data_IF_581595721517
#
_entry.id   IF_581595721517
#
_cell.length_a   1.000
_cell.length_b   1.000
_cell.length_c   1.000
_cell.angle_alpha   90.00
_cell.angle_beta   90.00
_cell.angle_gamma   90.00
#
_symmetry.space_group_name_H-M   'P 1'
#
loop_
_entity.id
_entity.type
_entity.pdbx_description
1 polymer ?
#
# COMPACT_ATOMS: atom_id res chain seq x y z
N UNK A 1 25.28 77.59 -20.58
CA UNK A 1 25.43 76.49 -21.89
C UNK A 1 26.08 75.20 -20.72
N UNK A 2 25.44 74.85 -20.40
CA UNK A 2 25.47 72.98 -19.43
C UNK A 2 25.35 71.95 -19.67
N UNK A 3 26.38 71.56 -19.86
CA UNK A 3 26.89 69.82 -20.52
C UNK A 3 25.98 68.86 -18.99
N UNK A 4 25.41 68.44 -19.73
CA UNK A 4 25.01 67.45 -18.83
C UNK A 4 26.11 66.10 -18.92
N UNK A 5 26.77 65.73 -17.72
CA UNK A 5 27.44 64.54 -18.32
C UNK A 5 26.44 63.03 -17.79
N UNK A 6 26.19 62.85 -18.62
CA UNK A 6 25.51 61.14 -18.28
C UNK A 6 26.29 59.87 -17.88
N UNK A 7 26.42 59.45 -16.49
CA UNK A 7 27.38 58.77 -16.03
C UNK A 7 26.45 57.29 -16.44
N UNK A 8 26.69 56.41 -17.26
CA UNK A 8 26.74 55.43 -17.24
C UNK A 8 27.05 54.19 -16.78
N UNK A 9 26.14 54.04 -15.69
CA UNK A 9 26.27 52.59 -14.66
C UNK A 9 26.57 51.38 -15.06
N UNK A 10 27.79 50.64 -15.77
CA UNK A 10 27.80 49.58 -15.82
C UNK A 10 27.57 48.63 -14.91
N UNK A 11 26.06 47.92 -14.77
CA UNK A 11 26.06 46.87 -14.10
C UNK A 11 26.69 45.71 -14.37
N UNK A 12 28.15 45.30 -13.69
CA UNK A 12 28.54 44.31 -13.50
C UNK A 12 27.38 42.92 -13.48
N UNK A 13 27.55 42.27 -14.81
CA UNK A 13 27.28 41.44 -14.58
C UNK A 13 27.98 40.55 -13.90
N UNK A 14 27.38 39.66 -12.82
CA UNK A 14 27.94 38.73 -11.90
C UNK A 14 28.07 37.46 -12.79
N UNK A 15 29.04 36.82 -13.30
CA UNK A 15 28.89 35.54 -14.03
C UNK A 15 29.24 34.70 -13.03
N UNK A 16 28.83 33.78 -13.05
CA UNK A 16 28.59 32.61 -12.28
C UNK A 16 30.09 31.50 -12.70
N UNK A 17 30.60 31.39 -11.44
CA UNK A 17 31.76 30.28 -11.51
C UNK A 17 31.59 28.62 -12.05
N UNK A 18 32.48 28.42 -12.67
CA UNK A 18 31.99 27.50 -13.18
C UNK A 18 32.35 26.14 -11.86
N UNK A 19 33.26 26.55 -10.89
CA UNK A 19 33.60 26.10 -9.39
C UNK A 19 31.61 26.07 -8.69
N UNK A 20 31.70 27.16 -8.77
CA UNK A 20 30.16 28.05 -8.00
C UNK A 20 28.94 26.52 -8.40
N UNK A 21 29.19 26.52 -9.97
CA UNK A 21 27.70 25.76 -10.48
C UNK A 21 28.15 24.16 -9.81
N UNK A 22 29.06 23.85 -10.38
CA UNK A 22 29.93 22.43 -9.95
C UNK A 22 29.65 22.04 -8.47
N UNK A 23 29.97 23.00 -7.10
CA UNK A 23 29.21 23.11 -5.81
C UNK A 23 27.92 22.72 -5.84
N UNK A 24 27.09 23.92 -6.31
CA UNK A 24 25.42 23.95 -6.13
C UNK A 24 25.16 21.97 -6.72
N UNK A 25 25.76 21.80 -7.69
CA UNK A 25 25.10 20.19 -8.40
C UNK A 25 25.57 19.14 -7.44
N UNK A 26 26.83 18.98 -6.81
CA UNK A 26 27.35 18.35 -5.86
C UNK A 26 26.67 18.51 -4.62
N UNK A 27 26.25 19.11 -4.10
CA UNK A 27 24.96 19.58 -2.78
C UNK A 27 23.49 18.97 -3.18
N UNK A 28 23.30 19.22 -4.47
CA UNK A 28 21.64 18.72 -4.77
C UNK A 28 21.85 17.44 -5.16
N UNK A 29 23.27 16.55 -5.10
CA UNK A 29 23.19 15.47 -5.35
C UNK A 29 23.27 14.87 -4.17
N UNK A 30 23.58 15.09 -3.28
CA UNK A 30 24.03 14.61 -2.02
C UNK A 30 22.61 15.07 -1.12
N UNK A 31 21.58 15.96 -1.16
CA UNK A 31 20.57 15.92 -0.87
C UNK A 31 19.21 15.01 -1.12
N UNK A 32 19.17 15.22 -2.94
CA UNK A 32 18.88 13.72 -3.55
C UNK A 32 18.64 12.45 -3.22
N UNK A 33 19.92 12.15 -2.75
CA UNK A 33 20.31 10.78 -1.96
C UNK A 33 19.64 10.24 -0.92
N UNK A 34 19.40 11.72 0.58
CA UNK A 34 19.33 11.58 1.22
C UNK A 34 17.64 10.93 1.80
N UNK A 35 16.69 11.98 0.81
CA UNK A 35 15.59 11.72 0.11
C UNK A 35 15.02 10.54 -0.29
N UNK A 36 15.32 9.64 -0.96
CA UNK A 36 15.73 8.75 -1.90
C UNK A 36 15.49 7.46 -0.35
N UNK A 37 16.55 7.73 0.50
CA UNK A 37 16.61 6.41 1.38
C UNK A 37 15.03 6.41 2.42
N UNK A 38 14.68 7.93 2.94
CA UNK A 38 13.50 8.14 3.59
C UNK A 38 12.61 7.87 3.08
N UNK A 39 12.56 7.80 2.08
CA UNK A 39 10.98 7.58 1.49
C UNK A 39 10.22 6.31 1.39
N UNK A 40 11.26 5.57 0.75
CA UNK A 40 11.12 3.76 0.68
C UNK A 40 10.38 3.19 1.95
N UNK A 41 10.71 3.17 2.97
CA UNK A 41 9.92 2.59 4.41
C UNK A 41 8.49 3.02 4.40
N UNK A 42 8.63 4.50 4.62
CA UNK A 42 7.25 4.77 4.40
C UNK A 42 6.27 4.34 3.38
N UNK A 43 6.30 4.50 2.37
CA UNK A 43 5.53 3.52 1.31
C UNK A 43 5.30 2.21 1.25
N UNK A 44 6.18 1.73 1.75
CA UNK A 44 6.09 -0.02 1.93
C UNK A 44 4.80 -0.13 3.15
N UNK A 45 5.05 0.52 4.43
CA UNK A 45 4.09 1.02 5.35
C UNK A 45 2.57 1.24 5.15
N UNK A 46 2.18 2.27 3.99
CA UNK A 46 1.36 2.26 3.08
C UNK A 46 0.68 1.33 2.29
N UNK A 47 1.67 1.09 1.99
CA UNK A 47 1.03 -0.36 0.77
C UNK A 47 0.22 -1.49 1.61
N UNK A 48 0.99 -1.93 2.43
CA UNK A 48 0.61 -2.89 3.75
C UNK A 48 -0.33 -2.68 4.20
N UNK A 49 -0.82 -1.30 5.25
CA UNK A 49 -1.54 -0.60 5.77
C UNK A 49 -3.19 -1.01 4.67
N UNK A 50 -3.02 -0.43 3.36
CA UNK A 50 -3.82 -1.23 2.37
C UNK A 50 -4.36 -2.06 2.47
N UNK A 51 -3.19 -2.95 1.96
CA UNK A 51 -3.37 -4.91 1.77
C UNK A 51 -4.34 -4.95 3.17
N UNK A 52 -3.84 -4.64 4.35
CA UNK A 52 -4.53 -4.96 5.56
C UNK A 52 -6.07 -5.20 5.31
N UNK A 53 -6.18 -3.31 4.88
CA UNK A 53 -7.60 -2.83 4.65
C UNK A 53 -8.47 -3.88 3.75
N UNK A 54 -8.11 -3.92 2.88
CA UNK A 54 -8.53 -4.46 1.77
C UNK A 54 -9.00 -6.29 2.20
N UNK A 55 -7.53 -6.85 2.89
CA UNK A 55 -8.20 -7.99 3.26
C UNK A 55 -9.40 -7.94 4.52
N UNK A 56 -9.15 -6.95 4.99
CA UNK A 56 -10.48 -6.77 6.36
C UNK A 56 -12.17 -6.42 5.19
N UNK A 57 -11.97 -5.95 4.44
CA UNK A 57 -13.33 -5.92 3.31
C UNK A 57 -13.40 -7.11 2.72
N UNK A 58 -12.62 -8.12 2.20
CA UNK A 58 -12.90 -9.65 1.74
C UNK A 58 -13.02 -9.94 3.18
N UNK A 59 -12.36 -9.95 3.88
CA UNK A 59 -13.36 -11.27 5.01
C UNK A 59 -14.55 -10.86 5.66
N UNK A 60 -14.84 -9.29 5.62
CA UNK A 60 -15.83 -8.98 5.44
C UNK A 60 -17.20 -9.48 4.63
N UNK A 61 -16.75 -9.14 3.68
CA UNK A 61 -17.75 -9.86 2.37
C UNK A 61 -18.08 -11.47 2.71
N UNK A 62 -16.76 -12.11 3.07
CA UNK A 62 -16.82 -13.93 3.06
C UNK A 62 -17.61 -14.07 4.64
N UNK A 63 -17.66 -12.96 5.17
CA UNK A 63 -18.56 -13.44 6.53
C UNK A 63 -19.93 -13.22 6.58
N UNK A 64 -20.29 -12.46 5.24
CA UNK A 64 -21.30 -11.76 4.85
C UNK A 64 -21.97 -13.30 3.94
N UNK A 65 -21.31 -13.69 3.31
CA UNK A 65 -21.38 -14.83 2.31
C UNK A 65 -21.96 -16.03 2.98
N UNK A 66 -21.28 -16.35 4.38
CA UNK A 66 -21.27 -17.44 5.43
C UNK A 66 -22.75 -17.02 6.09
N UNK A 67 -23.31 -15.71 6.53
CA UNK A 67 -24.39 -15.58 6.99
C UNK A 67 -25.71 -16.07 5.93
N UNK A 68 -25.76 -15.69 4.67
CA UNK A 68 -26.37 -15.88 3.89
C UNK A 68 -27.00 -17.63 3.18
N UNK A 69 -25.55 -18.18 3.00
CA UNK A 69 -25.23 -19.82 2.50
C UNK A 69 -24.95 -20.54 3.73
N UNK A 70 -25.15 -20.28 4.82
CA UNK A 70 -24.45 -21.08 5.67
C UNK A 70 -23.04 -22.04 5.61
N UNK A 71 -22.49 -21.34 4.71
CA UNK A 71 -21.13 -22.13 4.48
C UNK A 71 -20.02 -20.87 3.88
N UNK A 72 -18.43 -20.85 3.74
CA UNK A 72 -18.20 -20.09 3.08
C UNK A 72 -17.70 -20.66 1.67
N UNK A 73 -17.08 -19.85 0.55
CA UNK A 73 -16.91 -20.38 -0.59
C UNK A 73 -15.31 -21.45 -1.35
N UNK A 74 -16.20 -22.63 -1.74
CA UNK A 74 -15.09 -23.34 -2.10
C UNK A 74 -13.68 -22.63 -2.69
N UNK A 75 -12.43 -23.53 -2.37
CA UNK A 75 -11.27 -22.99 -3.14
C UNK A 75 -11.48 -23.14 -4.55
N UNK A 76 -12.33 -23.71 -5.71
CA UNK A 76 -13.08 -23.65 -6.49
C UNK A 76 -13.68 -22.74 -7.28
N UNK A 77 -14.58 -22.23 -6.23
CA UNK A 77 -15.47 -20.81 -6.37
C UNK A 77 -14.40 -19.49 -6.28
N UNK A 78 -13.50 -19.68 -5.08
CA UNK A 78 -12.71 -18.56 -5.09
C UNK A 78 -13.37 -17.10 -4.70
N UNK A 79 -12.49 -16.33 -4.54
CA UNK A 79 -13.22 -14.96 -4.51
C UNK A 79 -14.27 -14.37 -5.11
N UNK A 80 -14.14 -15.06 -6.49
CA UNK A 80 -14.90 -14.92 -7.59
C UNK A 80 -16.36 -14.21 -7.46
N UNK A 81 -16.97 -15.92 -6.56
CA UNK A 81 -18.33 -15.88 -6.14
C UNK A 81 -19.09 -14.52 -5.50
N UNK A 82 -18.31 -13.68 -4.85
CA UNK A 82 -18.46 -12.43 -4.31
C UNK A 82 -18.86 -11.46 -4.88
N UNK A 83 -18.28 -11.49 -6.29
CA UNK A 83 -19.17 -10.55 -7.24
C UNK A 83 -20.01 -11.00 -7.84
N UNK A 84 -20.40 -12.02 -7.94
CA UNK A 84 -21.55 -12.63 -8.47
C UNK A 84 -23.01 -12.18 -7.99
N UNK A 85 -23.93 -11.86 -8.99
CA UNK A 85 -25.56 -11.23 -8.43
C UNK A 85 -25.84 -12.00 -8.69
N UNK A 86 -26.91 -12.79 -7.32
CA UNK A 86 -28.28 -13.70 -7.30
C UNK A 86 -29.27 -12.75 -6.32
N UNK A 87 -29.56 -13.86 -6.81
CA UNK A 87 -31.47 -13.07 -6.40
C UNK A 87 -31.50 -12.60 -4.84
N UNK A 88 -30.40 -13.07 -4.08
CA UNK A 88 -30.36 -12.90 -2.36
C UNK A 88 -29.12 -11.82 -2.98
N UNK A 89 -28.56 -11.23 -3.86
CA UNK A 89 -27.56 -10.18 -3.49
C UNK A 89 -27.53 -10.04 -4.93
N UNK A 90 -28.38 -8.81 -5.10
CA UNK A 90 -28.93 -8.23 -6.50
C UNK A 90 -27.22 -7.20 -7.10
N UNK A 91 -26.50 -7.06 -6.13
CA UNK A 91 -25.06 -6.34 -7.04
C UNK A 91 -23.58 -7.14 -6.32
N UNK A 92 -23.97 -8.12 -5.73
CA UNK A 92 -23.16 -8.70 -5.13
C UNK A 92 -22.41 -8.40 -4.13
N UNK A 93 -21.49 -8.86 -3.28
CA UNK A 93 -20.88 -8.28 -1.88
C UNK A 93 -20.25 -7.60 -2.07
N UNK A 94 -19.01 -7.80 -3.66
CA UNK A 94 -17.89 -7.00 -3.94
C UNK A 94 -18.28 -6.87 -5.33
N UNK A 95 -17.81 -5.65 -5.74
CA UNK A 95 -18.20 -5.18 -7.33
C UNK A 95 -16.94 -5.96 -8.16
N UNK A 96 -16.13 -6.15 -7.57
CA UNK A 96 -14.69 -6.92 -8.40
C UNK A 96 -13.64 -7.62 -7.33
N UNK A 97 -13.24 -7.75 -7.52
CA UNK A 97 -12.18 -8.92 -6.53
C UNK A 97 -10.54 -8.20 -6.81
N UNK A 98 -10.28 -7.44 -5.75
CA UNK A 98 -9.61 -6.61 -5.62
C UNK A 98 -8.26 -7.44 -6.52
N UNK A 99 -7.01 -6.24 -6.34
CA UNK A 99 -5.82 -7.18 -6.55
C UNK A 99 -5.14 -6.31 -5.53
N UNK A 100 -3.58 -6.77 -4.93
CA UNK A 100 -3.21 -6.44 -3.74
C UNK A 100 -2.42 -4.68 -4.14
N UNK A 101 -1.85 -4.09 -3.16
CA UNK A 101 -1.32 -2.83 -3.56
C UNK A 101 0.34 -2.70 -4.70
N UNK A 102 0.16 -3.95 -4.85
CA UNK A 102 1.41 -4.76 -5.56
C UNK A 102 1.14 -5.10 -7.03
N UNK A 103 -0.33 -4.96 -6.91
CA UNK A 103 -0.92 -5.78 -8.32
C UNK A 103 -1.05 -7.39 -8.39
N UNK A 104 -0.64 -7.74 -7.29
CA UNK A 104 -0.90 -9.42 -7.04
C UNK A 104 -2.08 -10.05 -6.67
N UNK A 105 -2.90 -10.85 -7.17
CA UNK A 105 -4.20 -11.30 -6.62
C UNK A 105 -4.18 -11.89 -5.39
N UNK A 106 -4.91 -11.35 -4.30
CA UNK A 106 -5.14 -11.63 -3.04
C UNK A 106 -5.59 -13.71 -3.04
N UNK A 107 -4.61 -14.77 -2.38
CA UNK A 107 -4.65 -15.99 -2.53
C UNK A 107 -6.37 -16.46 -1.44
N UNK A 108 -6.53 -17.56 -1.90
CA UNK A 108 -7.82 -17.35 -0.82
C UNK A 108 -7.82 -19.21 -0.50
N UNK A 109 -8.07 -19.65 0.92
CA UNK A 109 -7.76 -21.39 1.04
C UNK A 109 -8.86 -21.50 2.35
N UNK A 110 -9.58 -22.86 1.96
CA UNK A 110 -10.82 -23.34 2.93
C UNK A 110 -10.30 -24.54 3.02
N UNK A 111 -10.36 -25.17 4.22
CA UNK A 111 -9.81 -24.38 4.88
C UNK A 111 -8.86 -23.97 4.86
N UNK A 112 -8.59 -22.22 5.99
CA UNK A 112 -7.51 -22.24 6.46
C UNK A 112 -6.66 -22.63 7.12
N UNK A 113 -5.27 -22.18 7.44
CA UNK A 113 -4.01 -22.95 8.18
C UNK A 113 -4.83 -22.74 9.54
N UNK A 114 -4.18 -23.40 11.02
CA UNK A 114 -4.82 -22.89 12.10
C UNK A 114 -5.99 -23.70 12.65
N UNK A 115 -7.20 -24.18 11.64
CA UNK A 115 -8.00 -24.49 12.31
C UNK A 115 -9.20 -23.44 11.95
N UNK A 116 -8.78 -21.98 11.31
CA UNK A 116 -9.39 -21.37 10.77
C UNK A 116 -10.26 -21.99 9.79
N UNK A 117 -11.65 -21.07 9.45
CA UNK A 117 -12.37 -21.60 8.81
C UNK A 117 -12.23 -20.76 6.81
N UNK A 118 -11.03 -20.28 6.59
CA UNK A 118 -10.84 -20.00 5.66
C UNK A 118 -9.17 -18.77 5.92
N UNK A 119 -9.05 -18.33 4.79
CA UNK A 119 -7.72 -17.87 4.97
C UNK A 119 -7.44 -17.14 3.53
N UNK A 120 -7.52 -15.64 3.80
CA UNK A 120 -6.86 -14.34 2.98
C UNK A 120 -5.33 -14.22 2.70
N UNK A 121 -4.69 -14.11 1.84
CA UNK A 121 -2.94 -13.94 2.03
C UNK A 121 -2.84 -13.12 0.76
N UNK A 122 -2.19 -11.83 1.18
CA UNK A 122 -1.38 -11.15 0.46
C UNK A 122 0.26 -11.54 0.60
N UNK A 123 0.30 -11.92 -0.52
CA UNK A 123 2.07 -11.83 -0.99
C UNK A 123 3.51 -11.20 -0.84
N UNK A 124 2.93 -9.88 -0.66
CA UNK A 124 3.63 -9.19 -0.64
C UNK A 124 4.06 -8.32 -1.84
N UNK A 125 5.29 -7.83 -1.98
CA UNK A 125 5.46 -7.13 -3.28
C UNK A 125 6.69 -7.96 -4.29
N UNK A 126 6.80 -9.11 -3.91
CA UNK A 126 7.24 -10.29 -4.36
C UNK A 126 6.67 -10.84 -4.98
N UNK A 127 5.43 -10.97 -4.88
CA UNK A 127 4.08 -12.04 -5.00
C UNK A 127 4.85 -14.18 -4.67
N UNK A 128 5.55 -14.08 -3.58
CA UNK A 128 6.10 -15.31 -3.18
C UNK A 128 5.83 -15.14 -1.99
N UNK A 129 5.38 -16.64 -1.62
CA UNK A 129 5.20 -17.38 -0.25
C UNK A 129 6.27 -17.07 0.95
N UNK A 130 6.42 -16.05 2.08
CA UNK A 130 7.21 -15.79 2.77
C UNK A 130 7.52 -14.21 2.64
N UNK A 131 9.18 -14.23 2.98
CA UNK A 131 9.63 -12.97 2.86
C UNK A 131 9.76 -11.52 4.14
N UNK A 132 10.64 -10.93 4.17
CA UNK A 132 10.53 -9.59 4.91
C UNK A 132 10.47 -8.58 4.53
N UNK A 133 9.90 -7.55 5.48
CA UNK A 133 9.79 -5.81 5.26
C UNK A 133 8.46 -5.62 3.76
N UNK A 134 8.68 -5.37 2.96
CA UNK A 134 7.96 -4.89 1.70
C UNK A 134 7.45 -6.47 1.12
N UNK A 135 8.36 -7.60 1.55
CA UNK A 135 7.99 -8.87 0.50
C UNK A 135 7.09 -9.70 1.97
N UNK A 136 7.11 -9.24 2.73
CA UNK A 136 6.56 -9.88 3.65
C UNK A 136 4.63 -10.10 2.95
N UNK A 137 4.19 -11.66 3.83
CA UNK A 137 2.81 -11.91 3.37
C UNK A 137 2.03 -11.11 4.98
N UNK A 138 1.00 -10.82 4.67
CA UNK A 138 -0.46 -10.68 5.32
C UNK A 138 -1.58 -11.21 5.04
N UNK A 139 -1.79 -12.30 6.59
CA UNK A 139 -2.41 -13.01 6.17
C UNK A 139 -3.73 -12.34 7.29
N UNK A 140 -5.28 -12.55 6.52
CA UNK A 140 -6.52 -12.41 6.99
C UNK A 140 -6.41 -12.79 8.63
N UNK A 141 -5.62 -13.94 9.03
CA UNK A 141 -5.19 -14.58 10.74
C UNK A 141 -4.34 -13.43 11.30
N UNK A 142 -3.04 -12.79 11.46
CA UNK A 142 -2.26 -12.03 11.85
C UNK A 142 -3.48 -10.64 11.87
N UNK A 143 -4.47 -10.45 11.29
CA UNK A 143 -5.28 -9.36 11.75
C UNK A 143 -6.47 -9.92 12.40
N UNK A 144 -6.76 -10.35 12.61
CA UNK A 144 -7.96 -11.39 13.97
C UNK A 144 -7.16 -11.21 15.23
N UNK A 145 -5.81 -11.58 15.45
CA UNK A 145 -4.80 -11.55 16.14
C UNK A 145 -4.32 -10.40 16.84
N UNK A 146 -4.20 -9.15 16.13
CA UNK A 146 -3.90 -8.19 16.17
C UNK A 146 -4.76 -7.39 16.54
N UNK A 147 -6.28 -7.18 16.33
CA UNK A 147 -7.66 -6.59 16.83
C UNK A 147 -7.77 -7.27 18.37
N UNK A 148 -7.59 -8.57 18.33
CA UNK A 148 -7.86 -9.15 19.62
C UNK A 148 -6.98 -8.86 21.17
N UNK A 149 -5.89 -8.45 20.32
CA UNK A 149 -4.50 -7.97 21.32
C UNK A 149 -5.16 -6.34 22.03
N UNK A 150 -5.49 -5.35 21.13
CA UNK A 150 -5.31 -4.14 20.91
C UNK A 150 -6.77 -4.07 21.73
N UNK A 151 -7.94 -5.19 22.08
CA UNK A 151 -8.66 -4.69 22.46
C UNK A 151 -8.59 -5.14 24.24
N UNK A 152 -7.99 -6.20 24.47
CA UNK A 152 -7.72 -6.75 25.51
C UNK A 152 -6.68 -5.95 26.89
N UNK A 153 -5.71 -5.08 25.76
CA UNK A 153 -4.98 -3.73 26.34
C UNK A 153 -5.98 -2.59 26.90
N UNK A 154 -7.29 -2.60 26.55
CA UNK A 154 -8.19 -1.07 26.63
C UNK A 154 -9.04 -1.22 27.64
N UNK A 155 -8.92 -2.12 28.72
CA UNK A 155 -9.84 -2.57 30.16
C UNK A 155 -9.00 -1.49 31.11
N UNK A 156 -9.73 -0.89 31.53
CA UNK A 156 -8.82 0.36 32.55
C UNK A 156 -9.12 -0.54 33.88
#
# INVERSE_FOLDING_TARGET
MITQKTTKMCAARAAFSLVELTAVLALMAILASVVTLSVRPIMTKGKQNAARAEIGNISSALETFNTLYGRYPTNDEGLAILTQKTDKLPEGLLKEVPSDPWGHPYQYNVPGQDGQPYEVICLGADGKEGGDGADADISSEHLKDSASKSAASATP
#
